data_IF_414626357733
#
_entry.id   IF_414626357733
#
_cell.length_a   1.000
_cell.length_b   1.000
_cell.length_c   1.000
_cell.angle_alpha   90.00
_cell.angle_beta   90.00
_cell.angle_gamma   90.00
#
_symmetry.space_group_name_H-M   'P 1'
#
loop_
_entity.id
_entity.type
_entity.pdbx_description
1 polymer ?
#
# COMPACT_ATOMS: atom_id res chain seq x y z
N UNK A 1 7.46 5.46 3.25
CA UNK A 1 7.95 5.33 2.42
C UNK A 1 9.59 6.39 1.55
N UNK A 2 10.89 5.88 1.39
CA UNK A 2 11.43 6.32 1.43
C UNK A 2 11.02 6.58 -0.74
N UNK A 3 11.80 7.89 -0.84
CA UNK A 3 11.47 7.90 -2.72
C UNK A 3 12.31 6.96 -3.65
N UNK A 4 13.40 6.74 -2.87
CA UNK A 4 14.55 5.79 -3.36
C UNK A 4 13.82 3.90 -3.70
N UNK A 5 13.28 3.97 -2.08
CA UNK A 5 12.31 2.44 -2.30
C UNK A 5 10.90 2.68 -3.13
N UNK A 6 10.56 3.97 -3.48
CA UNK A 6 9.15 4.05 -4.24
C UNK A 6 9.68 3.72 -5.68
N UNK A 7 10.79 4.55 -5.76
CA UNK A 7 10.94 4.08 -7.68
C UNK A 7 11.58 2.93 -7.73
N UNK A 8 12.68 2.56 -6.80
CA UNK A 8 12.79 0.56 -7.14
C UNK A 8 11.78 -0.18 -7.16
N UNK A 9 10.54 0.03 -6.26
CA UNK A 9 9.41 -0.76 -6.45
C UNK A 9 8.77 -0.75 -7.22
N UNK A 10 8.58 0.60 -8.41
CA UNK A 10 8.22 0.73 -9.57
C UNK A 10 8.84 0.53 -10.86
N UNK A 11 10.14 -0.13 -10.87
CA UNK A 11 11.04 -0.63 -11.01
C UNK A 11 11.84 0.57 -12.71
N UNK A 12 11.49 1.35 -11.98
CA UNK A 12 11.80 3.18 -12.15
C UNK A 12 13.43 2.95 -12.30
N UNK A 13 14.08 2.74 -11.37
CA UNK A 13 15.56 2.73 -11.56
C UNK A 13 15.80 1.22 -10.49
N UNK A 14 17.64 1.26 -10.42
CA UNK A 14 18.08 0.03 -10.04
C UNK A 14 18.44 0.26 -9.13
N UNK A 15 18.89 -0.70 -7.97
CA UNK A 15 19.73 -0.26 -6.66
C UNK A 15 21.23 0.31 -6.91
N UNK A 16 21.68 -0.28 -7.94
CA UNK A 16 22.76 0.38 -8.23
C UNK A 16 22.90 2.11 -8.66
N UNK A 17 21.89 2.11 -9.59
CA UNK A 17 21.39 4.22 -9.26
C UNK A 17 21.00 4.53 -8.35
N UNK A 18 20.25 3.88 -6.89
CA UNK A 18 19.94 4.87 -6.03
C UNK A 18 21.36 4.95 -4.90
N UNK A 19 22.32 4.20 -5.12
CA UNK A 19 23.73 3.88 -4.32
C UNK A 19 24.41 5.12 -4.92
N UNK A 20 24.70 5.04 -6.49
CA UNK A 20 25.23 6.57 -6.80
C UNK A 20 24.98 7.35 -6.89
N UNK A 21 23.69 7.86 -6.73
CA UNK A 21 22.83 9.02 -6.57
C UNK A 21 23.14 9.36 -4.91
N UNK A 22 22.99 8.20 -3.93
CA UNK A 22 23.64 8.59 -2.64
C UNK A 22 24.53 9.34 -2.70
N UNK A 23 25.99 8.58 -3.04
CA UNK A 23 26.98 8.70 -3.21
C UNK A 23 27.52 10.13 -3.16
N UNK A 24 26.68 10.37 -4.79
CA UNK A 24 26.73 12.21 -4.77
C UNK A 24 26.08 12.80 -4.04
N UNK A 25 24.94 12.38 -3.52
CA UNK A 25 24.35 13.26 -2.37
C UNK A 25 25.29 13.73 -0.66
N UNK A 26 25.67 12.73 -0.69
CA UNK A 26 26.77 12.88 0.44
C UNK A 26 28.12 13.83 0.09
N UNK A 27 28.37 13.58 -1.20
CA UNK A 27 29.31 14.78 -1.66
C UNK A 27 29.01 16.24 -2.29
N UNK A 28 28.05 16.28 -2.29
CA UNK A 28 27.12 17.67 -3.18
C UNK A 28 26.37 18.27 -2.60
N UNK A 29 25.76 17.24 -1.48
CA UNK A 29 24.55 17.89 -0.73
C UNK A 29 23.15 18.03 -2.23
N UNK A 30 21.98 17.84 -1.91
CA UNK A 30 20.81 18.15 -2.48
C UNK A 30 19.70 16.87 -2.70
N UNK A 31 19.17 16.90 -3.23
CA UNK A 31 17.53 15.95 -2.99
C UNK A 31 18.43 14.31 -4.22
N UNK A 32 17.67 13.42 -3.58
CA UNK A 32 18.13 12.15 -4.44
C UNK A 32 17.59 12.24 -6.06
N UNK A 33 16.50 12.61 -5.51
CA UNK A 33 15.51 12.38 -7.23
C UNK A 33 16.56 13.75 -7.99
N UNK A 34 16.85 14.79 -7.57
CA UNK A 34 18.03 15.65 -8.41
C UNK A 34 19.11 15.18 -8.98
N UNK A 35 19.79 14.23 -8.32
CA UNK A 35 21.33 13.18 -8.35
C UNK A 35 20.68 11.95 -9.09
N UNK A 36 19.77 11.46 -9.20
CA UNK A 36 18.81 10.12 -10.40
C UNK A 36 18.77 11.20 -11.48
N UNK A 37 18.01 12.34 -11.71
CA UNK A 37 17.73 12.38 -12.85
C UNK A 37 18.94 13.34 -13.66
N UNK A 38 19.91 13.56 -12.90
CA UNK A 38 21.58 14.24 -13.38
C UNK A 38 22.35 13.18 -13.81
N UNK A 39 21.74 12.23 -13.25
CA UNK A 39 22.55 10.78 -13.43
C UNK A 39 22.07 10.23 -14.99
N UNK A 40 21.45 10.64 -15.58
CA UNK A 40 19.91 10.08 -16.56
C UNK A 40 19.42 8.90 -16.05
N UNK A 41 19.80 8.36 -14.86
CA UNK A 41 18.74 7.47 -14.47
C UNK A 41 17.08 7.20 -14.51
N UNK A 42 16.64 8.24 -14.64
CA UNK A 42 15.57 8.77 -14.46
C UNK A 42 15.00 10.09 -15.28
N UNK A 43 13.91 10.23 -16.04
CA UNK A 43 13.33 11.36 -16.47
C UNK A 43 13.13 11.81 -15.51
N UNK A 44 12.49 13.77 -16.00
CA UNK A 44 11.87 14.56 -14.66
C UNK A 44 10.76 13.87 -15.00
N UNK A 45 9.77 14.11 -16.04
CA UNK A 45 8.51 13.37 -16.05
C UNK A 45 7.88 12.17 -15.52
N UNK A 46 9.17 11.08 -15.39
CA UNK A 46 8.69 9.64 -14.59
C UNK A 46 8.79 9.87 -13.16
N UNK A 47 9.80 10.45 -12.67
CA UNK A 47 9.86 11.28 -10.95
C UNK A 47 8.77 11.80 -10.78
N UNK A 48 7.93 13.08 -11.66
CA UNK A 48 6.86 13.57 -10.79
C UNK A 48 5.97 12.80 -11.81
N UNK A 49 5.75 11.98 -12.04
CA UNK A 49 4.54 10.99 -12.07
C UNK A 49 4.49 10.06 -10.98
N UNK A 50 5.84 9.39 -10.42
CA UNK A 50 5.76 8.87 -9.28
C UNK A 50 5.52 9.16 -7.72
N UNK A 51 5.81 10.72 -7.53
CA UNK A 51 5.50 11.23 -6.67
C UNK A 51 3.91 11.74 -6.69
N UNK A 52 3.56 12.24 -7.84
CA UNK A 52 1.88 12.53 -7.93
C UNK A 52 1.24 11.14 -7.74
N UNK A 53 1.87 9.88 -8.04
CA UNK A 53 1.28 8.57 -7.31
C UNK A 53 1.26 8.20 -5.78
N UNK A 54 2.44 8.72 -5.64
CA UNK A 54 2.34 8.28 -3.82
C UNK A 54 1.48 9.43 -3.12
N UNK A 55 1.56 10.75 -3.91
CA UNK A 55 0.52 11.88 -2.88
C UNK A 55 -0.76 11.29 -3.11
N UNK A 56 -1.69 10.97 -4.41
CA UNK A 56 -2.58 10.48 -4.46
C UNK A 56 -2.98 9.27 -3.82
N UNK A 57 -2.10 8.34 -3.36
CA UNK A 57 -2.40 7.20 -2.30
C UNK A 57 -2.63 7.54 -1.39
N UNK A 58 -1.64 8.68 -0.73
CA UNK A 58 -1.71 8.87 0.63
C UNK A 58 -3.03 10.05 0.81
N UNK A 59 -3.86 10.57 -0.37
CA UNK A 59 -5.04 11.13 0.27
C UNK A 59 -5.76 10.69 0.17
N UNK A 60 -6.06 9.46 -1.21
CA UNK A 60 -7.08 8.34 -0.84
C UNK A 60 -7.19 7.51 0.61
N UNK A 61 -5.79 7.05 1.30
CA UNK A 61 -5.70 6.69 2.58
C UNK A 61 -6.44 7.33 3.06
N UNK A 62 -5.91 8.57 3.81
CA UNK A 62 -6.76 9.64 4.55
C UNK A 62 -7.94 9.52 4.46
N UNK A 63 -8.40 9.76 3.40
CA UNK A 63 -9.96 9.80 3.02
C UNK A 63 -10.55 8.61 3.44
N UNK A 64 -10.18 7.42 3.04
CA UNK A 64 -10.85 6.02 3.56
C UNK A 64 -10.40 6.08 5.48
N UNK A 65 -9.58 6.21 5.41
CA UNK A 65 -9.32 6.09 6.96
C UNK A 65 -10.63 7.15 8.02
N UNK A 66 -10.59 8.41 7.28
CA UNK A 66 -11.88 9.15 8.09
C UNK A 66 -13.03 8.74 7.49
N UNK A 67 -13.44 7.77 6.18
CA UNK A 67 -15.00 7.79 5.87
C UNK A 67 -15.02 6.06 7.44
N UNK A 68 -14.20 5.19 7.08
CA UNK A 68 -14.33 4.11 8.08
C UNK A 68 -14.63 4.96 9.66
N UNK A 69 -13.89 5.41 10.21
CA UNK A 69 -14.24 6.31 11.52
C UNK A 69 -15.42 6.86 11.75
N UNK A 70 -15.57 7.43 10.70
CA UNK A 70 -17.05 8.09 10.44
C UNK A 70 -18.15 7.09 11.20
N UNK A 71 -18.31 6.02 10.20
CA UNK A 71 -19.41 5.24 9.75
C UNK A 71 -19.51 4.43 11.31
N UNK A 72 -18.03 4.10 11.69
CA UNK A 72 -17.82 3.52 13.10
C UNK A 72 -18.34 4.07 14.43
N UNK A 73 -18.03 5.00 14.19
CA UNK A 73 -18.66 5.84 15.09
C UNK A 73 -19.77 6.52 15.08
N UNK A 74 -20.57 6.72 14.24
CA UNK A 74 -21.99 7.07 13.70
C UNK A 74 -22.82 5.72 14.09
N UNK A 75 -22.43 4.15 13.79
CA UNK A 75 -23.25 2.60 13.19
C UNK A 75 -22.73 1.92 13.95
N UNK A 76 -21.82 2.22 14.50
CA UNK A 76 -20.64 1.05 15.34
C UNK A 76 -20.20 -0.09 14.70
N UNK A 77 -19.22 -0.88 15.32
CA UNK A 77 -18.28 -1.80 14.44
C UNK A 77 -18.67 -2.70 13.23
N UNK A 78 -20.16 -2.94 13.95
CA UNK A 78 -20.86 -4.27 13.47
C UNK A 78 -21.82 -4.00 12.69
N UNK A 79 -21.92 -2.55 12.22
CA UNK A 79 -22.33 -1.89 10.81
C UNK A 79 -22.51 -2.36 9.86
N UNK A 80 -23.14 -3.27 8.62
CA UNK A 80 -22.36 -2.79 6.99
C UNK A 80 -21.78 -2.14 6.51
N UNK A 81 -21.94 -1.25 6.49
CA UNK A 81 -21.91 0.00 5.95
C UNK A 81 -20.23 0.39 6.46
N UNK A 82 -20.31 0.14 8.08
CA UNK A 82 -18.75 0.17 8.35
C UNK A 82 -17.81 -0.86 8.26
N UNK A 83 -18.51 -1.90 7.32
CA UNK A 83 -17.22 -2.63 7.41
C UNK A 83 -16.80 -2.87 5.66
N UNK A 84 -17.81 -2.16 5.17
CA UNK A 84 -17.70 -1.98 3.37
C UNK A 84 -16.61 -0.45 4.02
N UNK A 85 -16.91 0.19 4.61
CA UNK A 85 -15.81 1.35 4.49
C UNK A 85 -14.51 1.39 4.89
N UNK A 86 -14.22 -0.01 5.82
CA UNK A 86 -12.92 -1.02 6.52
C UNK A 86 -12.26 -1.62 5.22
N UNK A 87 -13.13 -1.73 4.63
CA UNK A 87 -13.20 -3.29 3.03
C UNK A 87 -11.79 -1.40 2.41
N UNK A 88 -12.67 -0.63 2.51
CA UNK A 88 -12.02 -0.04 1.60
C UNK A 88 -11.01 1.15 2.07
N UNK A 89 -10.58 1.18 3.54
CA UNK A 89 -9.56 1.66 3.93
C UNK A 89 -8.40 0.67 3.87
N UNK A 90 -8.91 -0.85 4.30
CA UNK A 90 -8.08 -1.84 3.96
C UNK A 90 -7.10 -1.43 2.34
N UNK A 91 -7.89 -1.67 1.62
CA UNK A 91 -7.81 -1.44 -0.14
C UNK A 91 -6.54 -0.08 -0.30
N UNK A 92 -6.84 0.75 0.91
CA UNK A 92 -5.81 2.17 0.54
C UNK A 92 -4.85 1.90 1.10
N UNK A 93 -4.64 0.86 2.12
CA UNK A 93 -3.71 0.59 2.88
C UNK A 93 -2.50 -0.21 2.04
N UNK A 94 -3.31 -1.18 1.48
CA UNK A 94 -2.22 -2.16 0.16
C UNK A 94 -1.70 -1.71 -0.55
N UNK A 95 -2.72 -0.75 -1.18
CA UNK A 95 -2.10 0.57 -2.18
C UNK A 95 -0.79 1.16 -2.12
N UNK A 96 -0.59 1.47 -0.53
CA UNK A 96 0.15 2.46 0.31
C UNK A 96 1.25 1.77 0.44
N UNK A 97 1.58 0.09 0.16
CA UNK A 97 2.60 -0.60 0.98
C UNK A 97 2.31 -0.66 2.59
N UNK A 98 1.05 -0.82 2.93
CA UNK A 98 1.36 -1.25 3.96
C UNK A 98 0.02 -2.94 4.52
N UNK A 99 1.18 -3.39 3.72
CA UNK A 99 0.12 -4.79 3.21
C UNK A 99 -0.20 -5.26 4.79
N UNK A 100 0.78 -5.54 6.30
CA UNK A 100 0.12 -6.16 7.30
C UNK A 100 -0.83 -5.84 7.87
N UNK A 101 -0.99 -4.45 7.76
CA UNK A 101 -2.16 -3.57 8.35
C UNK A 101 -3.35 -4.38 7.24
N UNK A 102 -3.25 -3.89 6.28
CA UNK A 102 -4.46 -4.24 5.20
C UNK A 102 -4.99 -5.43 5.87
N UNK A 103 -4.16 -6.61 5.44
CA UNK A 103 -4.44 -7.74 5.96
C UNK A 103 -5.16 -7.96 7.18
N UNK A 104 -5.14 -7.32 8.24
CA UNK A 104 -5.75 -7.12 9.20
C UNK A 104 -6.90 -6.46 9.28
N UNK A 105 -6.96 -5.69 8.68
CA UNK A 105 -8.76 -4.79 8.32
C UNK A 105 -9.42 -5.65 7.54
N UNK A 106 -8.71 -6.20 6.13
CA UNK A 106 -9.29 -6.68 5.34
C UNK A 106 -9.93 -8.41 5.83
N UNK A 107 -9.62 -9.18 6.57
CA UNK A 107 -9.90 -9.83 7.50
C UNK A 107 -10.92 -9.86 8.53
N UNK A 108 -11.09 -8.67 9.20
CA UNK A 108 -12.10 -8.12 9.96
C UNK A 108 -13.34 -7.76 9.26
N UNK A 109 -12.98 -6.73 8.10
CA UNK A 109 -13.58 -6.76 7.05
C UNK A 109 -14.81 -7.87 6.40
N UNK A 110 -13.82 -9.32 5.63
CA UNK A 110 -14.41 -10.38 5.79
C UNK A 110 -15.61 -10.67 6.71
N UNK A 111 -14.93 -10.84 7.65
CA UNK A 111 -15.73 -11.42 8.60
C UNK A 111 -17.32 -10.67 9.20
N UNK A 112 -17.18 -9.73 8.34
CA UNK A 112 -18.35 -8.80 9.15
C UNK A 112 -19.24 -8.85 7.84
N UNK A 113 -18.73 -8.91 6.44
CA UNK A 113 -19.71 -8.48 5.27
C UNK A 113 -20.13 -10.63 4.99
N UNK A 114 -19.37 -11.29 5.53
CA UNK A 114 -20.09 -12.74 5.21
C UNK A 114 -21.09 -13.26 6.29
N UNK A 115 -20.92 -12.11 7.37
CA UNK A 115 -22.00 -12.23 8.46
C UNK A 115 -23.20 -11.80 8.04
N UNK A 116 -22.69 -10.50 7.56
CA UNK A 116 -24.07 -9.53 7.14
C UNK A 116 -24.84 -10.35 5.73
N UNK A 117 -24.14 -10.44 4.80
CA UNK A 117 -24.43 -10.89 3.42
C UNK A 117 -24.77 -11.85 2.46
N UNK A 118 -23.56 -13.08 4.12
CA UNK A 118 -23.53 -14.84 3.38
C UNK A 118 -22.38 -14.80 2.61
N UNK A 119 -22.21 -16.14 2.20
CA UNK A 119 -21.27 -16.92 1.29
C UNK A 119 -20.66 -16.06 -0.11
N UNK A 120 -21.94 -16.32 -0.75
CA UNK A 120 -22.18 -16.63 -1.88
C UNK A 120 -22.56 -14.65 -2.45
N UNK A 121 -22.23 -13.74 -1.45
CA UNK A 121 -22.27 -12.23 -2.16
C UNK A 121 -21.16 -11.73 -2.88
N UNK A 122 -21.36 -10.70 -3.23
CA UNK A 122 -20.51 -10.13 -4.40
C UNK A 122 -19.50 -9.53 -3.67
N UNK A 123 -19.40 -8.98 -2.57
CA UNK A 123 -19.00 -8.22 -1.93
C UNK A 123 -18.27 -9.22 -1.21
N UNK A 124 -18.66 -10.41 -0.45
CA UNK A 124 -17.40 -11.42 -0.14
C UNK A 124 -16.54 -12.11 -0.83
N UNK A 125 -16.76 -11.72 -2.28
CA UNK A 125 -15.69 -12.53 -2.70
C UNK A 125 -14.78 -11.04 -3.34
N UNK A 126 -14.97 -9.63 -3.08
CA UNK A 126 -14.40 -8.57 -3.35
C UNK A 126 -13.23 -9.40 -1.97
N UNK A 127 -13.70 -9.20 -0.70
CA UNK A 127 -13.26 -9.27 0.58
C UNK A 127 -11.97 -10.20 0.69
N UNK A 128 -12.84 -11.73 -0.28
CA UNK A 128 -11.79 -12.75 -0.02
C UNK A 128 -10.42 -12.55 -0.64
N UNK A 129 -10.81 -11.92 -1.98
CA UNK A 129 -9.56 -11.26 -2.95
C UNK A 129 -8.95 -10.30 -2.70
N UNK A 130 -9.43 -8.99 -1.38
CA UNK A 130 -8.37 -8.36 -1.05
C UNK A 130 -7.71 -8.90 0.53
N UNK A 131 -8.30 -10.16 0.99
CA UNK A 131 -7.48 -10.98 2.42
C UNK A 131 -6.32 -11.37 1.61
N UNK A 132 -6.63 -12.19 0.46
CA UNK A 132 -5.49 -12.96 -0.91
C UNK A 132 -4.17 -11.86 -0.78
N UNK A 133 -4.63 -10.96 -1.33
CA UNK A 133 -4.02 -9.85 -2.09
C UNK A 133 -3.00 -9.54 -1.05
N UNK A 134 -3.65 -8.88 -0.31
CA UNK A 134 -2.81 -8.49 1.39
C UNK A 134 -1.85 -9.51 1.78
N UNK A 135 -2.46 -10.65 1.95
CA UNK A 135 -1.44 -12.05 2.37
C UNK A 135 0.11 -12.31 1.68
N UNK A 136 -0.70 -12.01 0.39
CA UNK A 136 0.80 -12.05 -0.51
C UNK A 136 1.68 -11.07 -0.36
N UNK A 137 1.01 -10.37 -0.56
CA UNK A 137 2.23 -8.57 -0.84
C UNK A 137 2.74 -8.58 0.50
N UNK A 138 2.34 -9.23 2.23
CA UNK A 138 2.69 -9.14 3.56
C UNK A 138 3.85 -10.22 3.33
N UNK A 139 3.84 -11.63 2.74
CA UNK A 139 4.67 -12.16 2.60
C UNK A 139 6.03 -12.00 1.45
N UNK A 140 5.33 -11.48 0.86
CA UNK A 140 6.27 -10.72 -0.23
C UNK A 140 7.47 -9.51 0.49
N UNK A 141 7.03 -9.19 1.27
CA UNK A 141 7.40 -8.03 2.31
C UNK A 141 8.38 -8.70 3.23
N UNK A 142 8.12 -10.00 3.90
CA UNK A 142 9.04 -10.64 4.78
C UNK A 142 10.05 -11.73 4.60
N UNK A 143 10.93 -11.66 4.65
CA UNK A 143 11.49 -12.39 3.72
C UNK A 143 11.79 -14.02 5.03
N UNK A 144 11.65 -13.85 6.06
CA UNK A 144 11.44 -15.05 7.04
C UNK A 144 10.13 -15.93 7.10
N UNK A 145 9.16 -15.13 6.41
CA UNK A 145 7.85 -15.79 6.21
C UNK A 145 7.51 -16.33 4.96
N UNK A 146 8.66 -16.01 4.11
CA UNK A 146 8.78 -16.70 2.60
C UNK A 146 9.90 -17.66 2.30
N UNK A 147 10.84 -17.70 3.89
CA UNK A 147 11.29 -18.59 4.05
C UNK A 147 10.94 -20.26 4.64
N UNK A 148 10.02 -19.60 5.30
CA UNK A 148 9.37 -20.96 6.24
C UNK A 148 9.09 -21.91 5.92
N UNK A 149 9.26 -23.10 5.99
CA UNK A 149 8.76 -24.64 5.45
C UNK A 149 7.55 -24.81 5.51
N UNK A 150 7.04 -24.80 4.07
CA UNK A 150 5.63 -25.29 4.27
C UNK A 150 5.22 -26.19 5.06
N UNK A 151 4.56 -26.35 5.99
CA UNK A 151 4.32 -27.36 7.35
C UNK A 151 2.99 -28.22 6.93
#
# INVERSE_FOLDING_TARGET
MRLGDLLLGQGLVTAEDIEAALQRQEQQGGRLGTHLVAMGAITVDKLVMALRGQQEVGATLTMCARTFQRWQAMHGPDHPNTHRARYSYARALLAAGRAAEAMKQAEIALAGIRKGLGENHAWTDHALQLVADARHAANATDPQAAAAPAA
#
